data_IF_045221640991
#
_entry.id   IF_045221640991
#
_cell.length_a   1.000
_cell.length_b   1.000
_cell.length_c   1.000
_cell.angle_alpha   90.00
_cell.angle_beta   90.00
_cell.angle_gamma   90.00
#
_symmetry.space_group_name_H-M   'P 1'
#
loop_
_entity.id
_entity.type
_entity.pdbx_description
1 polymer ?
#
# COMPACT_ATOMS: atom_id res chain seq x y z
N UNK A 1 27.73 6.30 -27.79
CA UNK A 1 26.05 6.13 -27.91
C UNK A 1 25.76 6.21 -26.22
N UNK A 2 25.11 7.04 -25.56
CA UNK A 2 24.95 7.54 -24.60
C UNK A 2 23.76 6.17 -23.99
N UNK A 3 24.42 5.04 -22.89
CA UNK A 3 23.27 4.49 -22.48
C UNK A 3 22.69 5.64 -20.85
N UNK A 4 21.39 6.05 -21.42
CA UNK A 4 21.15 6.95 -20.28
C UNK A 4 20.97 6.19 -19.16
N UNK A 5 21.62 6.17 -18.08
CA UNK A 5 21.47 6.10 -16.89
C UNK A 5 20.35 6.60 -16.36
N UNK A 6 19.42 5.48 -16.15
CA UNK A 6 17.82 5.51 -15.44
C UNK A 6 18.40 5.79 -14.00
N UNK A 7 18.92 7.43 -13.53
CA UNK A 7 19.33 7.84 -12.11
C UNK A 7 17.90 7.83 -11.56
N UNK A 8 17.35 6.82 -11.07
CA UNK A 8 15.90 7.03 -10.01
C UNK A 8 16.22 7.89 -8.90
N UNK A 9 15.56 9.30 -9.51
CA UNK A 9 15.84 10.24 -8.66
C UNK A 9 14.83 10.16 -7.34
N UNK A 10 15.49 9.08 -6.33
CA UNK A 10 14.96 9.61 -5.23
C UNK A 10 14.40 10.88 -4.66
N UNK A 11 13.47 11.26 -4.97
CA UNK A 11 12.55 12.60 -3.87
C UNK A 11 12.05 11.96 -2.83
N UNK A 12 12.58 12.74 -1.44
CA UNK A 12 12.39 12.62 -0.60
C UNK A 12 11.24 13.42 -0.15
N UNK A 13 9.87 13.00 0.21
CA UNK A 13 8.30 13.56 0.49
C UNK A 13 8.57 13.83 1.77
N UNK A 14 8.09 14.94 2.91
CA UNK A 14 7.90 14.42 4.51
C UNK A 14 6.42 14.59 4.75
N UNK A 15 6.14 13.51 5.62
CA UNK A 15 4.16 13.91 5.51
C UNK A 15 4.03 14.27 7.04
N UNK A 16 2.92 14.54 7.19
CA UNK A 16 2.06 15.01 8.54
C UNK A 16 1.02 14.45 8.47
N UNK A 17 0.80 12.83 9.20
CA UNK A 17 -0.66 11.84 8.79
C UNK A 17 -0.79 12.15 10.52
N UNK A 18 -2.53 12.30 10.37
CA UNK A 18 -3.17 12.08 11.90
C UNK A 18 -3.67 11.13 11.35
N UNK A 19 -3.40 9.82 12.59
CA UNK A 19 -4.55 8.46 12.51
C UNK A 19 -5.67 8.96 13.80
N UNK A 20 -6.62 7.93 13.79
CA UNK A 20 -7.51 7.70 14.67
C UNK A 20 -6.67 6.85 16.00
N UNK A 21 -6.70 7.25 17.14
CA UNK A 21 -5.60 6.77 18.32
C UNK A 21 -5.82 5.08 18.59
N UNK A 22 -6.72 4.76 18.21
CA UNK A 22 -6.84 2.72 18.29
C UNK A 22 -5.70 2.18 16.74
N UNK A 23 -6.01 3.36 15.95
CA UNK A 23 -5.32 2.93 14.47
C UNK A 23 -3.55 2.95 14.78
N UNK A 24 -3.30 4.00 15.47
CA UNK A 24 -1.68 4.75 15.95
C UNK A 24 -1.31 3.43 16.87
N UNK A 25 -2.30 2.84 17.85
CA UNK A 25 -1.93 1.80 18.65
C UNK A 25 -1.62 0.30 17.54
N UNK A 26 -2.70 -0.07 17.02
CA UNK A 26 -2.35 -1.28 16.18
C UNK A 26 -0.98 -0.80 15.54
N UNK A 27 -0.90 -0.27 14.68
CA UNK A 27 -0.18 0.22 14.01
C UNK A 27 1.49 -0.05 14.93
N UNK A 28 1.63 0.66 15.93
CA UNK A 28 2.57 0.53 16.78
C UNK A 28 3.02 -0.86 16.76
N UNK A 29 1.51 -1.50 17.46
CA UNK A 29 1.80 -3.36 18.16
C UNK A 29 2.54 -4.09 16.65
N UNK A 30 1.76 -3.27 15.96
CA UNK A 30 2.54 -4.30 14.23
C UNK A 30 3.85 -3.87 14.29
N UNK A 31 4.28 -2.92 14.04
CA UNK A 31 5.51 -2.49 13.80
C UNK A 31 6.53 -3.11 14.82
N UNK A 32 5.85 -3.29 16.20
CA UNK A 32 6.93 -4.49 17.61
C UNK A 32 6.86 -5.65 16.96
N UNK A 33 5.67 -6.01 16.49
CA UNK A 33 5.76 -7.66 15.82
C UNK A 33 6.28 -8.10 14.58
N UNK A 34 6.94 -7.45 13.97
CA UNK A 34 7.43 -7.32 12.18
C UNK A 34 8.87 -6.82 12.67
N UNK A 35 9.23 -5.98 13.90
CA UNK A 35 10.81 -5.95 14.00
C UNK A 35 10.83 -4.42 12.81
N UNK A 36 10.04 -3.58 12.62
CA UNK A 36 10.26 -2.64 12.09
C UNK A 36 9.51 -1.10 12.47
N UNK A 37 9.49 0.03 12.67
CA UNK A 37 9.03 1.26 12.29
C UNK A 37 7.86 1.44 11.57
N UNK A 38 6.85 2.02 12.39
CA UNK A 38 6.00 2.63 11.78
C UNK A 38 5.95 3.57 10.44
N UNK A 39 6.99 4.01 10.24
CA UNK A 39 7.13 4.96 9.42
C UNK A 39 7.47 3.96 8.59
N UNK A 40 8.70 3.20 8.53
CA UNK A 40 9.18 2.06 7.36
C UNK A 40 7.76 1.41 6.64
N UNK A 41 7.00 0.94 7.68
CA UNK A 41 6.07 0.24 7.36
C UNK A 41 4.87 0.46 6.28
N UNK A 42 4.16 2.10 6.53
CA UNK A 42 3.92 2.88 6.04
C UNK A 42 4.42 3.16 4.54
N UNK A 43 5.76 3.38 4.38
CA UNK A 43 6.41 4.25 3.28
C UNK A 43 6.45 2.89 2.04
N UNK A 44 6.62 1.43 2.99
CA UNK A 44 6.55 0.24 2.10
C UNK A 44 5.22 -0.27 1.31
N UNK A 45 4.60 -0.34 2.50
CA UNK A 45 3.25 -0.45 1.73
C UNK A 45 2.64 0.70 1.10
N UNK A 46 2.61 2.22 1.28
CA UNK A 46 2.37 3.31 0.36
C UNK A 46 2.94 2.63 -0.84
N UNK A 47 4.26 2.69 -1.16
CA UNK A 47 4.90 1.96 -2.44
C UNK A 47 4.40 0.79 -3.14
N UNK A 48 4.16 -0.56 -2.54
CA UNK A 48 3.19 -1.72 -3.26
C UNK A 48 1.90 -1.12 -3.42
N UNK A 49 1.38 0.08 -2.71
CA UNK A 49 0.22 0.28 -3.01
C UNK A 49 -0.45 1.01 -4.35
N UNK A 50 0.52 2.01 -4.37
CA UNK A 50 0.87 3.19 -5.60
C UNK A 50 1.67 1.60 -6.99
N UNK A 51 2.23 1.28 -6.77
CA UNK A 51 2.63 0.20 -8.05
C UNK A 51 1.75 -0.73 -8.41
N UNK A 52 0.65 -0.96 -7.61
CA UNK A 52 -0.28 -2.00 -7.71
C UNK A 52 -1.42 -0.96 -8.27
N UNK A 53 -1.67 0.15 -7.95
CA UNK A 53 -2.40 0.95 -9.02
C UNK A 53 -2.04 1.22 -10.16
N UNK A 54 -1.08 2.14 -10.20
CA UNK A 54 0.05 1.76 -11.89
C UNK A 54 -0.34 0.75 -12.47
N UNK A 55 -0.34 -0.17 -12.30
CA UNK A 55 -0.64 -1.53 -12.74
C UNK A 55 -1.67 -1.88 -13.21
N UNK A 56 -2.91 -1.00 -12.62
CA UNK A 56 -4.20 -1.25 -13.33
C UNK A 56 -4.98 -2.71 -11.92
N UNK A 57 -3.94 -2.91 -10.88
CA UNK A 57 -4.45 -3.65 -9.94
C UNK A 57 -5.07 -2.83 -9.40
N UNK A 58 -6.56 -3.03 -9.20
CA UNK A 58 -7.49 -2.42 -8.36
C UNK A 58 -7.22 -3.08 -7.08
N UNK A 59 -7.42 -2.31 -5.60
CA UNK A 59 -7.44 -3.05 -4.61
C UNK A 59 -8.11 -4.07 -4.06
N UNK A 60 -7.75 -5.04 -3.92
CA UNK A 60 -9.02 -6.52 -4.12
C UNK A 60 -9.99 -6.15 -2.88
N UNK A 61 -10.98 -5.72 -2.90
CA UNK A 61 -12.03 -5.36 -1.91
C UNK A 61 -13.23 -5.77 -2.66
N UNK A 62 -13.31 -7.01 -3.66
CA UNK A 62 -14.73 -6.97 -4.27
C UNK A 62 -14.53 -8.46 -4.67
N UNK A 63 -14.97 -9.26 -4.09
CA UNK A 63 -15.41 -10.95 -4.53
C UNK A 63 -15.94 -11.09 -6.01
N UNK A 64 -15.45 -11.47 -7.20
CA UNK A 64 -16.43 -11.82 -8.21
C UNK A 64 -17.65 -12.25 -7.81
N UNK A 65 -18.82 -11.56 -8.23
CA UNK A 65 -20.19 -12.39 -8.10
C UNK A 65 -20.04 -13.77 -7.95
N UNK A 66 -20.46 -14.63 -6.69
CA UNK A 66 -20.61 -15.91 -6.47
C UNK A 66 -21.81 -16.47 -8.27
N UNK A 67 -21.24 -17.16 -9.44
CA UNK A 67 -22.39 -17.08 -10.24
C UNK A 67 -23.36 -17.89 -10.21
N UNK A 68 -23.64 -17.90 -8.31
CA UNK A 68 -24.95 -18.98 -8.14
C UNK A 68 -25.40 -17.68 -7.49
N UNK A 69 -25.69 -16.64 -7.62
CA UNK A 69 -26.48 -15.15 -7.19
C UNK A 69 -27.06 -14.99 -8.74
N UNK A 70 -26.93 -15.55 -9.84
CA UNK A 70 -27.84 -15.18 -11.15
C UNK A 70 -29.04 -16.05 -10.49
N UNK A 71 -30.50 -14.98 -10.47
CA UNK A 71 -31.66 -15.51 -10.05
C UNK A 71 -31.59 -16.75 -11.31
N UNK A 72 -32.54 -17.71 -11.34
CA UNK A 72 -32.71 -18.18 -12.10
C UNK A 72 -33.75 -17.46 -13.50
N UNK A 73 -33.29 -17.64 -14.39
CA UNK A 73 -34.04 -16.91 -15.35
C UNK A 73 -33.99 -17.60 -16.87
#
# INVERSE_FOLDING_TARGET
>A
MAHDEHRETSETVTLHISLPEQVAQDLTALAELYHATPERMIASWTRSHVENLMAGLTPGGGQPPDPLDAPDA
#
